data_IF_706792644802
#
_entry.id   IF_706792644802
#
_cell.length_a   1.000
_cell.length_b   1.000
_cell.length_c   1.000
_cell.angle_alpha   90.00
_cell.angle_beta   90.00
_cell.angle_gamma   90.00
#
_symmetry.space_group_name_H-M   'P 1'
#
loop_
_entity.id
_entity.type
_entity.pdbx_description
1 polymer ?
#
# COMPACT_ATOMS: atom_id res chain seq x y z
N UNK A 1 -10.44 0.85 20.04
CA UNK A 1 -9.74 1.22 19.07
C UNK A 1 -8.53 1.20 19.96
N UNK A 2 -7.02 1.66 19.46
CA UNK A 2 -5.65 1.62 19.69
C UNK A 2 -5.44 3.07 20.39
N UNK A 3 -6.35 4.06 20.31
CA UNK A 3 -6.20 5.67 21.15
C UNK A 3 -5.33 6.77 19.78
N UNK A 4 -5.56 5.98 18.49
CA UNK A 4 -4.81 6.89 17.38
C UNK A 4 -6.12 7.89 17.01
N UNK A 5 -6.04 9.04 17.11
CA UNK A 5 -7.51 9.64 16.33
C UNK A 5 -7.23 9.63 15.13
N UNK A 6 -8.30 9.82 14.48
CA UNK A 6 -9.26 9.56 13.27
C UNK A 6 -8.27 10.33 12.27
N UNK A 7 -8.24 12.05 12.44
CA UNK A 7 -7.77 12.85 11.68
C UNK A 7 -6.25 12.33 11.27
N UNK A 8 -5.65 11.47 11.95
CA UNK A 8 -4.01 11.25 11.62
C UNK A 8 -3.93 10.21 10.81
N UNK A 9 -4.95 9.87 10.58
CA UNK A 9 -5.31 8.56 9.99
C UNK A 9 -5.50 8.57 8.20
N UNK A 10 -4.91 8.24 7.26
CA UNK A 10 -5.19 8.57 6.04
C UNK A 10 -5.43 6.80 5.08
N UNK A 11 -6.24 7.15 4.15
CA UNK A 11 -7.10 5.86 3.56
C UNK A 11 -6.51 6.01 2.15
N UNK A 12 -5.92 5.21 1.77
CA UNK A 12 -5.64 5.77 0.07
C UNK A 12 -6.59 5.62 -0.76
N UNK A 13 -7.76 4.23 -0.67
CA UNK A 13 -9.00 4.46 -1.32
C UNK A 13 -8.59 3.52 -2.74
N UNK A 14 -7.45 2.95 -2.56
CA UNK A 14 -7.02 2.54 -3.93
C UNK A 14 -6.61 0.82 -3.93
N UNK A 15 -7.30 0.03 -4.31
CA UNK A 15 -7.32 -1.31 -4.52
C UNK A 15 -6.41 -2.13 -5.34
N UNK A 16 -5.66 -2.76 -5.35
CA UNK A 16 -4.73 -3.64 -6.11
C UNK A 16 -5.47 -4.56 -6.65
N UNK A 17 -6.27 -5.16 -6.80
CA UNK A 17 -7.01 -6.11 -7.40
C UNK A 17 -7.63 -5.59 -8.52
N UNK A 18 -8.55 -4.28 -8.48
CA UNK A 18 -8.91 -3.48 -9.00
C UNK A 18 -9.07 -2.82 -10.39
N UNK A 19 -7.34 -3.21 -10.14
CA UNK A 19 -6.49 -1.87 -10.53
C UNK A 19 -4.85 -2.76 -10.49
N UNK A 20 -5.08 -3.91 -11.30
CA UNK A 20 -3.94 -4.57 -11.79
C UNK A 20 -2.93 -4.24 -12.59
N UNK A 21 -3.54 -3.73 -13.67
CA UNK A 21 -3.08 -3.05 -14.88
C UNK A 21 -1.77 -2.28 -14.46
N UNK A 22 -1.73 -1.63 -13.55
CA UNK A 22 -0.78 -0.45 -12.56
C UNK A 22 0.00 -1.01 -11.46
N UNK A 23 -0.55 -1.83 -10.78
CA UNK A 23 -0.08 -2.98 -9.58
C UNK A 23 -0.18 -4.41 -9.13
N UNK A 24 0.71 -4.67 -9.16
CA UNK A 24 0.58 -6.15 -8.99
C UNK A 24 -0.39 -6.65 -7.99
N UNK A 25 -1.10 -7.97 -7.91
CA UNK A 25 -2.17 -8.16 -7.19
C UNK A 25 -2.35 -9.74 -7.68
N UNK A 26 -2.08 -10.42 -6.12
CA UNK A 26 -1.75 -12.30 -5.97
C UNK A 26 -3.21 -12.50 -6.67
N UNK A 27 -4.53 -12.03 -6.51
CA UNK A 27 -5.60 -12.44 -6.39
C UNK A 27 -6.05 -12.43 -7.58
N UNK A 28 -5.33 -10.81 -8.43
CA UNK A 28 -6.11 -10.62 -9.94
C UNK A 28 -5.19 -11.28 -11.26
N UNK A 29 -4.00 -12.08 -10.79
CA UNK A 29 -2.98 -12.90 -10.96
C UNK A 29 -3.27 -14.44 -11.17
N UNK A 30 -4.10 -14.95 -9.93
CA UNK A 30 -4.20 -16.03 -9.77
C UNK A 30 -2.87 -16.41 -9.19
N UNK A 31 -1.50 -15.46 -8.62
CA UNK A 31 -0.55 -15.88 -7.84
C UNK A 31 0.50 -15.92 -8.74
N UNK A 32 0.42 -15.50 -9.72
CA UNK A 32 1.67 -15.10 -10.81
C UNK A 32 1.79 -13.48 -11.01
N UNK A 33 2.71 -12.97 -9.93
CA UNK A 33 2.73 -11.12 -10.38
C UNK A 33 4.31 -11.04 -9.48
N UNK A 34 4.57 -9.67 -9.63
CA UNK A 34 5.63 -9.45 -8.75
C UNK A 34 5.03 -8.83 -7.64
N UNK A 35 6.36 -8.35 -6.62
CA UNK A 35 5.77 -7.64 -5.05
C UNK A 35 5.71 -5.97 -5.70
N UNK A 36 5.20 -5.52 -4.33
CA UNK A 36 4.96 -3.97 -4.20
C UNK A 36 5.59 -3.98 -3.14
N UNK A 37 6.08 -2.35 -2.32
CA UNK A 37 6.56 -2.27 -0.97
C UNK A 37 6.42 -1.20 -0.61
N UNK A 38 5.79 -1.07 0.68
CA UNK A 38 5.92 0.22 1.14
C UNK A 38 7.07 0.28 2.30
N UNK A 39 8.00 1.87 1.88
CA UNK A 39 8.77 2.20 2.55
C UNK A 39 8.91 3.44 2.96
N UNK A 40 9.65 3.05 4.11
CA UNK A 40 9.58 4.64 5.15
C UNK A 40 10.91 4.86 5.51
N UNK A 41 11.30 5.84 5.13
CA UNK A 41 12.73 5.93 5.66
C UNK A 41 12.95 7.84 6.27
N UNK A 42 13.68 8.19 7.20
CA UNK A 42 14.06 9.31 8.01
C UNK A 42 15.32 9.65 6.63
N UNK A 43 15.07 10.93 6.51
CA UNK A 43 16.23 11.60 5.51
C UNK A 43 17.56 11.59 6.82
N UNK A 44 18.74 11.57 6.10
CA UNK A 44 20.10 12.10 6.70
C UNK A 44 20.11 13.55 7.03
N UNK A 45 20.12 14.33 7.56
CA UNK A 45 20.26 15.93 8.13
C UNK A 45 21.86 16.22 7.73
N UNK A 46 21.66 17.52 6.90
CA UNK A 46 22.86 18.02 6.75
C UNK A 46 23.87 18.33 8.29
#
# INVERSE_FOLDING_TARGET
EAGIPKEQIEVSGVCTCCHFDWLFSHRATGGRRGNLAGVITLMEGE
#
